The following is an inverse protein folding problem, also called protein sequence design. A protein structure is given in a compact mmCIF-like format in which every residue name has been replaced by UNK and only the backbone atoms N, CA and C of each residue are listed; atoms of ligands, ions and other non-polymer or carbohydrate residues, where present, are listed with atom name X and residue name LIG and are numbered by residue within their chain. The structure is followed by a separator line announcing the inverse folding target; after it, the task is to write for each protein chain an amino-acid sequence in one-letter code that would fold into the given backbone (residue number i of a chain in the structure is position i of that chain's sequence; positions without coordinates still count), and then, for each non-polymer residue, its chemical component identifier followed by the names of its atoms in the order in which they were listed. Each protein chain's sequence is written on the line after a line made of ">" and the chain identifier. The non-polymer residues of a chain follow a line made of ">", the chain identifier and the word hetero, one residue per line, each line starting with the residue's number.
data_IF_448058333824
#
_entry.id   IF_448058333824
#
_cell.length_a   1.000
_cell.length_b   1.000
_cell.length_c   1.000
_cell.angle_alpha   90.00
_cell.angle_beta   90.00
_cell.angle_gamma   90.00
#
_symmetry.space_group_name_H-M   'P 1'
#
loop_
_entity.id
_entity.type
_entity.pdbx_description
1 polymer ?
#
# COMPACT_ATOMS: atom_id res chain seq x y z
N UNK A 1 14.37 -5.37 -39.75
CA UNK A 1 13.36 -5.42 -38.53
C UNK A 1 14.21 -6.68 -37.39
N UNK A 2 14.49 -5.66 -36.28
CA UNK A 2 15.68 -6.35 -35.12
C UNK A 2 15.15 -7.69 -34.88
N UNK A 3 15.64 -8.74 -34.62
CA UNK A 3 14.91 -9.74 -34.09
C UNK A 3 14.98 -9.36 -32.56
N UNK A 4 13.83 -9.44 -32.46
CA UNK A 4 13.44 -9.49 -30.77
C UNK A 4 14.18 -10.60 -30.15
N UNK A 5 14.85 -9.93 -28.83
CA UNK A 5 15.62 -10.93 -28.30
C UNK A 5 14.63 -11.57 -27.70
N UNK A 6 14.93 -13.37 -27.62
CA UNK A 6 13.97 -14.25 -26.94
C UNK A 6 14.68 -14.39 -25.54
N UNK A 7 15.32 -13.41 -24.86
CA UNK A 7 15.77 -13.88 -23.47
C UNK A 7 15.65 -12.53 -22.83
N UNK A 8 15.05 -12.82 -21.45
CA UNK A 8 15.03 -11.38 -20.47
C UNK A 8 15.89 -10.37 -20.44
N UNK A 9 15.91 -9.49 -19.74
CA UNK A 9 16.52 -8.37 -19.29
C UNK A 9 17.75 -8.86 -18.38
N UNK A 10 16.87 -9.86 -16.92
CA UNK A 10 17.47 -10.18 -16.45
C UNK A 10 17.66 -11.86 -16.08
N UNK A 11 18.52 -12.37 -16.14
CA UNK A 11 18.18 -14.02 -15.52
C UNK A 11 19.07 -14.84 -14.79
N UNK A 12 18.35 -15.63 -14.35
CA UNK A 12 19.23 -16.04 -12.98
C UNK A 12 20.85 -16.86 -13.84
N UNK A 13 21.68 -16.80 -13.29
CA UNK A 13 22.84 -17.38 -13.59
C UNK A 13 22.45 -19.09 -14.02
N UNK A 14 23.54 -19.72 -15.04
CA UNK A 14 23.27 -20.95 -15.75
C UNK A 14 22.70 -20.82 -16.53
N UNK A 15 21.46 -20.26 -17.18
CA UNK A 15 20.44 -20.34 -17.75
C UNK A 15 20.63 -19.78 -19.01
N UNK A 16 21.46 -19.98 -20.33
CA UNK A 16 21.93 -19.65 -21.66
C UNK A 16 20.80 -20.02 -22.70
N UNK A 17 20.08 -21.27 -22.62
CA UNK A 17 19.82 -21.30 -23.99
C UNK A 17 18.76 -20.15 -24.10
N UNK A 18 18.28 -19.76 -25.47
CA UNK A 18 17.02 -19.12 -25.83
C UNK A 18 15.34 -19.53 -25.30
N UNK A 19 14.90 -18.65 -25.05
CA UNK A 19 13.64 -19.00 -24.56
C UNK A 19 12.22 -19.46 -26.05
N UNK A 20 11.87 -20.45 -25.81
CA UNK A 20 11.08 -20.94 -27.19
C UNK A 20 9.81 -20.21 -27.13
N UNK A 21 9.55 -19.93 -28.44
CA UNK A 21 8.38 -19.19 -28.73
C UNK A 21 7.24 -20.08 -29.53
N UNK A 22 6.34 -20.63 -28.93
CA UNK A 22 4.93 -21.25 -29.36
C UNK A 22 3.74 -20.43 -28.77
N UNK A 23 2.62 -21.45 -28.82
CA UNK A 23 1.67 -21.29 -28.55
C UNK A 23 1.41 -21.95 -27.05
N UNK A 24 -0.01 -21.45 -26.02
CA UNK A 24 0.02 -21.86 -24.53
C UNK A 24 -0.45 -23.30 -24.78
N UNK A 25 -0.98 -23.54 -25.83
CA UNK A 25 -1.61 -25.32 -26.10
C UNK A 25 0.09 -26.19 -26.05
N UNK A 26 0.79 -25.97 -26.28
CA UNK A 26 2.22 -26.64 -26.02
C UNK A 26 2.43 -26.83 -25.04
N UNK A 27 1.94 -26.21 -23.74
CA UNK A 27 2.40 -26.17 -22.54
C UNK A 27 0.92 -26.36 -21.64
N UNK A 28 -0.26 -26.54 -21.86
CA UNK A 28 -1.54 -26.78 -20.98
C UNK A 28 -2.66 -27.44 -21.98
N UNK A 29 -3.43 -28.42 -21.54
CA UNK A 29 -4.21 -28.92 -21.89
C UNK A 29 -5.69 -28.34 -20.84
N UNK A 30 -7.05 -28.37 -22.05
CA UNK A 30 -7.92 -27.79 -21.46
C UNK A 30 -8.40 -29.43 -20.68
N UNK A 31 -8.59 -29.03 -18.93
CA UNK A 31 -9.55 -29.61 -18.41
C UNK A 31 -10.89 -29.72 -18.96
N UNK A 32 -11.42 -31.40 -18.86
CA UNK A 32 -13.30 -31.67 -18.68
C UNK A 32 -13.53 -32.23 -17.52
N UNK A 33 -12.68 -32.24 -16.73
CA UNK A 33 -13.35 -33.19 -15.62
C UNK A 33 -14.42 -32.06 -14.93
N UNK A 34 -15.27 -33.36 -14.48
CA UNK A 34 -16.70 -32.31 -13.96
C UNK A 34 -16.70 -32.82 -12.51
N UNK A 35 -17.67 -32.18 -11.69
CA UNK A 35 -17.62 -33.01 -10.18
C UNK A 35 -19.21 -33.81 -10.34
N UNK A 36 -19.43 -34.55 -11.20
CA UNK A 36 -20.43 -35.34 -11.56
C UNK A 36 -20.83 -36.41 -10.11
N UNK A 37 -19.85 -36.66 -9.68
CA UNK A 37 -19.93 -37.79 -8.38
C UNK A 37 -19.94 -36.95 -7.34
N UNK A 38 -20.66 -35.95 -7.25
CA UNK A 38 -20.34 -34.73 -6.09
C UNK A 38 -19.68 -35.10 -4.89
N UNK A 39 -17.82 -35.38 -5.62
CA UNK A 39 -16.76 -35.96 -4.77
C UNK A 39 -16.54 -34.33 -3.61
N UNK A 40 -16.98 -33.31 -4.05
CA UNK A 40 -16.48 -32.29 -3.71
C UNK A 40 -18.07 -31.32 -3.70
N UNK A 41 -18.04 -30.39 -2.91
CA UNK A 41 -19.23 -29.69 -2.08
C UNK A 41 -19.24 -28.76 -2.02
N UNK A 42 -20.55 -27.66 -1.30
CA UNK A 42 -20.14 -26.44 -2.12
C UNK A 42 -19.04 -25.82 -0.89
N UNK A 43 -18.35 -26.62 0.24
CA UNK A 43 -17.29 -26.06 1.02
C UNK A 43 -16.09 -26.32 0.13
N UNK A 44 -15.83 -26.85 -1.10
CA UNK A 44 -14.91 -26.71 -1.69
C UNK A 44 -14.56 -25.62 -3.25
N UNK A 45 -15.87 -25.02 -2.78
CA UNK A 45 -15.59 -24.05 -3.99
C UNK A 45 -14.35 -23.20 -4.30
N UNK A 46 -13.62 -23.06 -5.09
CA UNK A 46 -12.73 -22.18 -5.45
C UNK A 46 -13.25 -20.99 -6.38
N UNK A 47 -12.31 -19.52 -5.63
CA UNK A 47 -12.38 -18.30 -6.51
C UNK A 47 -11.41 -18.10 -7.13
N UNK A 48 -11.52 -17.35 -8.01
CA UNK A 48 -9.48 -16.83 -8.35
C UNK A 48 -9.86 -14.97 -8.16
N UNK A 49 -8.64 -14.98 -7.19
CA UNK A 49 -8.33 -13.26 -7.29
C UNK A 49 -7.14 -13.36 -7.67
N UNK A 50 -7.18 -11.94 -7.99
CA UNK A 50 -5.95 -11.12 -8.91
C UNK A 50 -4.70 -11.13 -7.33
N UNK A 51 -5.10 -10.85 -6.22
CA UNK A 51 -3.93 -10.68 -5.62
C UNK A 51 -3.51 -11.79 -4.22
N UNK A 52 -4.76 -12.86 -4.68
CA UNK A 52 -4.54 -14.05 -3.30
C UNK A 52 -4.45 -15.36 -4.67
N UNK A 53 -4.61 -15.33 -5.69
CA UNK A 53 -4.66 -16.41 -6.69
C UNK A 53 -5.89 -17.32 -6.21
N UNK A 54 -5.63 -18.47 -6.59
CA UNK A 54 -6.73 -19.54 -6.59
C UNK A 54 -7.00 -19.70 -4.45
N UNK A 55 -8.72 -19.11 -4.12
CA UNK A 55 -8.85 -19.21 -3.12
C UNK A 55 -9.99 -20.22 -2.84
N UNK A 56 -10.25 -20.42 -1.72
CA UNK A 56 -11.46 -21.40 -0.97
C UNK A 56 -12.13 -19.83 -0.83
N UNK A 57 -13.57 -20.23 -1.32
CA UNK A 57 -14.16 -18.95 -1.50
C UNK A 57 -14.88 -18.74 -0.41
N UNK A 58 -15.48 -19.83 0.71
CA UNK A 58 -15.66 -19.95 2.15
C UNK A 58 -15.14 -18.91 2.90
N UNK A 59 -13.52 -19.49 3.18
CA UNK A 59 -12.41 -18.87 3.68
C UNK A 59 -11.79 -17.18 3.29
N UNK A 60 -12.30 -16.91 1.97
CA UNK A 60 -12.26 -15.57 1.08
C UNK A 60 -13.25 -14.31 1.71
N UNK A 61 -14.58 -15.00 0.70
CA UNK A 61 -15.51 -14.10 1.55
C UNK A 61 -16.84 -14.34 2.48
N UNK A 62 -16.27 -15.63 3.15
CA UNK A 62 -17.09 -15.74 4.53
C UNK A 62 -18.32 -16.59 3.98
N UNK A 63 -18.64 -16.73 2.63
CA UNK A 63 -19.69 -17.79 2.12
C UNK A 63 -19.32 -18.21 0.49
N UNK A 64 -20.27 -19.32 0.48
CA UNK A 64 -20.55 -19.65 -1.06
C UNK A 64 -20.79 -19.46 -1.82
N UNK A 65 -20.85 -18.74 -3.00
CA UNK A 65 -21.96 -18.78 -4.09
C UNK A 65 -22.70 -19.30 -4.55
N UNK A 66 -22.26 -20.94 -4.58
CA UNK A 66 -22.76 -21.65 -5.40
C UNK A 66 -24.18 -22.38 -5.19
N UNK A 67 -24.64 -22.55 -6.40
CA UNK A 67 -26.27 -23.04 -6.57
C UNK A 67 -26.29 -23.91 -5.49
N UNK A 68 -27.92 -24.66 -6.09
CA UNK A 68 -28.33 -26.12 -5.19
C UNK A 68 -27.13 -27.06 -5.25
N UNK A 69 -26.81 -27.43 -6.59
CA UNK A 69 -26.01 -28.42 -6.90
C UNK A 69 -24.69 -27.79 -7.72
N UNK A 70 -23.45 -28.67 -7.18
CA UNK A 70 -22.34 -28.09 -7.88
C UNK A 70 -21.75 -29.44 -9.39
N UNK A 71 -22.76 -30.16 -8.82
CA UNK A 71 -22.02 -31.28 -10.38
C UNK A 71 -21.37 -31.29 -11.26
N UNK A 72 -22.04 -29.74 -12.01
CA UNK A 72 -21.81 -29.38 -13.10
C UNK A 72 -20.34 -28.33 -13.35
N UNK A 73 -20.02 -28.29 -11.79
CA UNK A 73 -18.54 -27.51 -11.70
C UNK A 73 -17.37 -28.34 -11.75
N UNK A 74 -16.22 -27.46 -12.98
CA UNK A 74 -15.25 -28.48 -13.07
C UNK A 74 -14.53 -28.42 -12.20
N UNK A 75 -13.28 -29.62 -11.77
CA UNK A 75 -12.47 -30.06 -10.89
C UNK A 75 -11.26 -29.30 -11.18
N UNK A 76 -10.35 -29.45 -10.30
CA UNK A 76 -9.28 -28.01 -10.13
C UNK A 76 -8.48 -28.95 -9.44
N UNK A 77 -7.20 -29.90 -9.41
CA UNK A 77 -6.49 -30.07 -9.02
C UNK A 77 -5.08 -29.01 -9.05
N UNK A 78 -4.65 -29.71 -7.60
CA UNK A 78 -3.26 -28.83 -7.05
C UNK A 78 -2.00 -28.78 -8.69
N UNK A 79 -1.94 -27.55 -8.62
CA UNK A 79 -0.77 -27.59 -9.82
C UNK A 79 -1.65 -27.05 -11.27
N UNK A 80 -3.20 -27.26 -11.14
CA UNK A 80 -3.62 -26.65 -12.30
C UNK A 80 -4.39 -25.15 -12.64
N UNK A 81 -4.02 -24.70 -13.78
CA UNK A 81 -4.06 -23.59 -14.61
C UNK A 81 -6.10 -22.95 -14.56
N UNK A 82 -6.13 -22.02 -13.67
CA UNK A 82 -7.31 -21.45 -13.94
C UNK A 82 -7.49 -20.04 -14.68
N UNK A 83 -8.11 -19.87 -15.51
CA UNK A 83 -8.62 -18.64 -16.13
C UNK A 83 -9.93 -18.50 -15.66
N UNK A 84 -10.32 -16.89 -15.45
CA UNK A 84 -11.61 -16.53 -15.06
C UNK A 84 -12.36 -15.79 -16.07
N UNK A 85 -13.15 -16.35 -16.56
CA UNK A 85 -13.92 -15.31 -17.90
C UNK A 85 -14.62 -13.72 -17.54
N UNK A 86 -14.22 -13.77 -16.55
CA UNK A 86 -14.68 -12.34 -16.01
C UNK A 86 -13.97 -11.28 -15.79
N UNK A 87 -14.32 -10.15 -16.60
CA UNK A 87 -13.75 -8.90 -16.43
C UNK A 87 -13.61 -8.21 -15.21
N UNK A 88 -12.28 -7.89 -14.65
CA UNK A 88 -11.51 -7.06 -13.70
C UNK A 88 -11.21 -5.55 -14.22
N UNK A 89 -11.41 -4.85 -13.27
CA UNK A 89 -10.71 -3.37 -13.42
C UNK A 89 -9.71 -3.11 -14.55
N UNK A 90 -8.54 -3.68 -14.53
CA UNK A 90 -7.31 -3.96 -14.82
C UNK A 90 -7.00 -5.03 -15.56
N UNK A 91 -7.81 -6.00 -15.95
CA UNK A 91 -7.70 -6.74 -16.49
C UNK A 91 -9.36 -7.46 -17.10
N UNK A 92 -9.57 -6.55 -17.89
CA UNK A 92 -10.88 -6.61 -18.86
C UNK A 92 -11.09 -7.86 -19.29
N UNK A 93 -10.30 -8.64 -19.87
CA UNK A 93 -10.03 -9.73 -20.30
C UNK A 93 -9.66 -11.16 -19.54
N UNK A 94 -10.50 -10.92 -17.92
CA UNK A 94 -10.03 -12.19 -16.89
C UNK A 94 -8.56 -12.35 -16.75
N UNK A 95 -8.44 -13.17 -15.95
CA UNK A 95 -6.95 -13.26 -15.11
C UNK A 95 -6.41 -14.97 -15.12
N UNK A 96 -5.61 -15.13 -14.96
CA UNK A 96 -4.78 -16.77 -14.88
C UNK A 96 -4.02 -16.80 -13.75
N UNK A 97 -4.50 -17.66 -13.24
CA UNK A 97 -3.65 -18.20 -11.69
C UNK A 97 -3.48 -19.33 -12.14
N UNK A 98 -2.78 -19.83 -10.78
CA UNK A 98 -2.32 -21.54 -10.78
C UNK A 98 -2.79 -21.71 -9.70
N UNK A 99 -3.27 -23.21 -9.41
CA UNK A 99 -3.68 -23.41 -7.82
C UNK A 99 -2.72 -23.85 -7.42
N UNK A 100 -2.33 -23.27 -6.35
CA UNK A 100 -0.77 -23.55 -5.46
C UNK A 100 -1.77 -24.23 -4.07
N UNK A 101 -2.86 -24.54 -3.80
CA UNK A 101 -3.88 -25.00 -2.50
C UNK A 101 -4.37 -26.27 -2.61
N UNK A 102 -5.38 -26.44 -1.64
CA UNK A 102 -6.14 -27.64 -2.06
C UNK A 102 -7.00 -28.01 -3.23
N UNK A 103 -7.13 -29.43 -3.66
CA UNK A 103 -8.01 -29.54 -5.06
C UNK A 103 -9.48 -28.86 -4.32
N UNK A 104 -10.24 -28.28 -5.38
CA UNK A 104 -11.80 -28.06 -5.01
C UNK A 104 -12.01 -28.04 -6.65
N UNK A 105 -13.34 -26.74 -6.79
CA UNK A 105 -14.41 -27.08 -7.91
C UNK A 105 -14.80 -25.44 -8.01
N UNK A 106 -14.32 -25.16 -9.29
CA UNK A 106 -14.93 -23.82 -9.85
C UNK A 106 -16.32 -23.84 -10.38
N UNK A 107 -16.88 -22.56 -10.61
CA UNK A 107 -18.20 -22.50 -11.38
C UNK A 107 -17.86 -22.88 -12.87
N UNK A 108 -18.71 -23.28 -13.52
CA UNK A 108 -18.76 -22.82 -15.03
C UNK A 108 -18.53 -21.87 -16.03
N UNK A 109 -17.84 -20.51 -15.40
CA UNK A 109 -17.71 -19.04 -15.86
C UNK A 109 -15.51 -19.34 -15.58
N UNK A 110 -15.05 -20.18 -15.20
CA UNK A 110 -14.05 -20.62 -15.59
C UNK A 110 -13.43 -21.83 -16.48
N UNK A 111 -12.00 -20.96 -16.82
CA UNK A 111 -11.59 -22.25 -17.98
C UNK A 111 -10.45 -23.29 -16.85
N UNK A 112 -10.46 -24.27 -16.98
CA UNK A 112 -9.20 -25.01 -16.29
C UNK A 112 -8.02 -25.42 -17.18
N UNK A 113 -6.89 -25.83 -16.80
CA UNK A 113 -6.02 -26.49 -17.27
C UNK A 113 -5.20 -26.85 -16.98
N UNK A 114 -4.82 -28.48 -17.47
CA UNK A 114 -3.34 -29.05 -17.06
C UNK A 114 -2.46 -28.80 -17.08
N UNK A 115 -1.43 -28.67 -16.78
CA UNK A 115 0.50 -28.33 -17.03
C UNK A 115 0.59 -29.65 -17.88
N UNK A 116 1.31 -29.59 -18.96
CA UNK A 116 2.03 -30.74 -19.23
C UNK A 116 3.18 -30.79 -19.15
N UNK A 117 4.14 -31.79 -19.34
CA UNK A 117 5.09 -32.21 -18.69
C UNK A 117 6.07 -31.17 -18.93
N UNK A 118 6.48 -30.52 -19.94
CA UNK A 118 7.08 -29.26 -20.48
C UNK A 118 6.57 -28.00 -19.65
N UNK A 119 5.76 -28.03 -18.06
CA UNK A 119 5.51 -26.64 -18.03
C UNK A 119 5.18 -26.97 -16.36
N UNK A 120 6.12 -25.84 -15.32
CA UNK A 120 6.20 -25.67 -14.39
C UNK A 120 5.15 -24.87 -13.89
N UNK A 121 4.10 -25.17 -13.18
CA UNK A 121 2.75 -24.39 -12.91
C UNK A 121 2.83 -23.05 -13.09
N UNK A 122 3.34 -23.28 -11.63
CA UNK A 122 2.99 -21.79 -11.15
C UNK A 122 4.03 -20.51 -11.72
N UNK A 123 4.93 -21.13 -12.79
CA UNK A 123 5.23 -20.37 -13.96
C UNK A 123 4.70 -19.33 -14.72
N UNK A 124 3.46 -20.34 -14.83
CA UNK A 124 2.33 -19.86 -15.99
C UNK A 124 1.22 -18.46 -15.08
N UNK A 125 1.82 -18.38 -13.94
CA UNK A 125 0.73 -17.48 -13.37
C UNK A 125 1.69 -16.36 -13.36
N UNK A 126 3.07 -16.83 -12.58
CA UNK A 126 3.84 -15.08 -12.98
C UNK A 126 4.64 -14.50 -14.05
N UNK A 127 4.21 -15.60 -15.15
CA UNK A 127 4.37 -14.85 -16.53
C UNK A 127 3.26 -14.20 -16.84
N UNK A 128 1.89 -14.17 -16.63
CA UNK A 128 1.10 -13.56 -16.82
C UNK A 128 0.35 -12.54 -15.58
N UNK A 129 1.09 -12.25 -14.33
CA UNK A 129 0.79 -11.73 -13.69
C UNK A 129 1.06 -10.23 -13.74
N UNK A 130 2.17 -10.19 -15.18
CA UNK A 130 2.19 -8.48 -15.53
C UNK A 130 1.19 -8.57 -16.49
N UNK A 131 -0.31 -7.43 -15.89
CA UNK A 131 -1.41 -6.62 -16.64
C UNK A 131 -1.31 -6.54 -17.68
N UNK A 132 0.06 -5.96 -18.82
CA UNK A 132 -0.29 -5.41 -20.00
C UNK A 132 0.44 -6.87 -20.57
N UNK A 133 1.02 -7.80 -19.88
CA UNK A 133 1.15 -8.97 -20.67
C UNK A 133 0.13 -9.67 -20.85
N UNK A 134 -0.77 -9.57 -20.07
CA UNK A 134 -2.18 -10.42 -20.00
C UNK A 134 -3.18 -9.96 -20.83
N UNK A 135 -3.57 -8.60 -20.48
CA UNK A 135 -4.34 -8.02 -21.72
C UNK A 135 -4.07 -8.17 -23.36
N UNK A 136 -2.60 -8.08 -23.32
CA UNK A 136 -2.27 -8.41 -25.32
C UNK A 136 -2.72 -9.72 -25.49
N UNK A 137 -1.55 -10.54 -24.58
CA UNK A 137 -1.70 -11.86 -25.03
C UNK A 137 -3.69 -12.24 -25.24
N UNK A 138 -4.46 -12.51 -24.32
CA UNK A 138 -5.82 -12.27 -24.36
C UNK A 138 -6.83 -10.97 -25.14
N UNK A 139 -6.49 -10.45 -25.15
CA UNK A 139 -6.95 -9.20 -26.56
C UNK A 139 -7.62 -10.04 -27.67
N UNK A 140 -6.59 -10.56 -28.59
CA UNK A 140 -7.03 -11.42 -30.20
C UNK A 140 -7.82 -12.56 -29.57
N UNK A 141 -8.27 -13.12 -28.40
CA UNK A 141 -8.44 -14.45 -28.39
C UNK A 141 -9.61 -14.50 -27.79
N UNK A 142 -10.33 -13.16 -27.27
CA UNK A 142 -11.80 -12.85 -26.30
C UNK A 142 -12.02 -12.37 -27.26
N UNK A 143 -13.29 -12.37 -27.68
CA UNK A 143 -14.40 -11.97 -28.14
C UNK A 143 -15.32 -10.96 -27.09
N UNK A 144 -15.60 -9.73 -26.99
CA UNK A 144 -16.41 -9.20 -25.42
C UNK A 144 -17.78 -8.98 -26.75
N UNK A 145 -19.10 -9.81 -26.13
CA UNK A 145 -20.25 -9.86 -26.17
C UNK A 145 -20.87 -8.54 -25.97
N UNK A 146 -22.41 -7.89 -26.38
CA UNK A 146 -23.05 -7.28 -25.97
C UNK A 146 -23.41 -7.55 -24.29
N UNK A 147 -23.12 -6.44 -23.52
CA UNK A 147 -23.40 -6.35 -21.97
C UNK A 147 -21.80 -6.79 -21.13
N UNK A 148 -20.77 -6.91 -21.73
CA UNK A 148 -19.18 -7.76 -20.97
C UNK A 148 -19.44 -8.68 -20.63
N UNK A 149 -20.06 -9.55 -21.40
CA UNK A 149 -20.23 -11.34 -21.90
C UNK A 149 -18.83 -11.60 -22.47
N UNK A 150 -17.72 -12.64 -21.80
CA UNK A 150 -16.89 -13.02 -22.23
C UNK A 150 -16.84 -13.90 -23.24
N UNK A 151 -17.16 -13.98 -24.40
CA UNK A 151 -16.71 -15.09 -25.31
C UNK A 151 -15.91 -15.75 -26.12
N UNK A 152 -15.20 -16.74 -24.75
CA UNK A 152 -13.96 -17.24 -25.35
C UNK A 152 -14.48 -18.70 -24.91
N UNK A 153 -13.75 -19.70 -26.03
CA UNK A 153 -13.72 -20.84 -25.13
C UNK A 153 -13.12 -21.49 -24.79
N UNK A 154 -12.91 -22.08 -23.76
CA UNK A 154 -11.84 -22.60 -23.24
C UNK A 154 -10.14 -23.58 -24.09
N UNK A 155 -10.39 -23.65 -25.35
CA UNK A 155 -9.72 -24.19 -26.28
C UNK A 155 -8.94 -22.79 -26.44
N UNK A 156 -9.40 -21.74 -27.34
CA UNK A 156 -9.19 -20.65 -28.04
C UNK A 156 -8.52 -19.78 -26.90
N UNK A 157 -8.58 -19.59 -25.31
CA UNK A 157 -7.95 -19.00 -24.72
C UNK A 157 -6.12 -19.86 -24.44
N UNK A 158 -5.79 -20.89 -25.47
CA UNK A 158 -4.98 -21.59 -25.31
C UNK A 158 -4.22 -21.10 -26.34
N UNK A 159 -4.74 -20.65 -27.72
CA UNK A 159 -4.30 -20.25 -28.74
C UNK A 159 -2.99 -19.28 -29.28
N UNK A 160 -2.70 -17.97 -27.99
CA UNK A 160 -1.79 -17.20 -28.35
C UNK A 160 -0.53 -17.60 -28.15
N UNK A 161 0.43 -16.68 -28.31
CA UNK A 161 1.96 -17.02 -28.18
C UNK A 161 1.88 -17.03 -27.27
N UNK A 162 3.23 -17.46 -26.49
CA UNK A 162 3.86 -17.26 -25.04
C UNK A 162 5.75 -17.16 -25.79
N UNK A 163 6.01 -16.70 -24.98
CA UNK A 163 7.73 -17.21 -24.71
C UNK A 163 8.11 -17.77 -23.59
N UNK A 164 8.48 -19.23 -23.20
CA UNK A 164 8.95 -20.09 -22.04
C UNK A 164 10.36 -20.16 -22.32
N UNK A 165 10.73 -19.87 -21.38
CA UNK A 165 12.43 -21.01 -21.10
C UNK A 165 11.38 -22.74 -21.03
N UNK A 166 12.77 -23.84 -20.94
CA UNK A 166 12.96 -24.72 -20.26
C UNK A 166 12.69 -24.97 -18.94
N UNK A 167 11.86 -26.14 -18.49
CA UNK A 167 11.58 -26.68 -17.19
C UNK A 167 12.07 -26.03 -16.14
N UNK A 168 13.36 -25.86 -15.97
CA UNK A 168 14.21 -26.10 -14.99
C UNK A 168 14.18 -24.37 -14.83
N UNK A 169 14.50 -23.55 -15.89
CA UNK A 169 14.74 -22.22 -15.93
C UNK A 169 12.87 -21.78 -15.52
N UNK A 170 11.93 -22.66 -15.48
CA UNK A 170 10.75 -22.07 -15.79
C UNK A 170 10.87 -21.82 -13.97
N UNK A 171 10.88 -23.06 -13.39
CA UNK A 171 11.00 -23.47 -11.88
C UNK A 171 11.52 -22.80 -10.89
N UNK A 172 12.75 -21.94 -11.68
CA UNK A 172 13.95 -21.48 -11.02
C UNK A 172 13.52 -20.24 -10.78
N UNK A 173 13.03 -19.79 -11.61
CA UNK A 173 12.19 -18.18 -12.23
C UNK A 173 11.11 -18.26 -10.74
N UNK A 174 10.01 -19.09 -10.57
CA UNK A 174 8.90 -19.37 -9.63
C UNK A 174 9.57 -19.52 -8.37
N UNK A 175 10.41 -20.04 -8.70
CA UNK A 175 11.11 -20.23 -6.86
C UNK A 175 11.61 -19.05 -6.42
N UNK A 176 12.48 -18.59 -7.26
CA UNK A 176 12.63 -16.85 -7.03
C UNK A 176 11.75 -15.58 -6.83
N UNK A 177 10.67 -15.66 -7.43
CA UNK A 177 9.59 -14.78 -7.27
C UNK A 177 8.78 -14.84 -5.93
N UNK A 178 8.56 -16.62 -5.65
CA UNK A 178 7.89 -16.75 -4.13
C UNK A 178 8.81 -16.61 -3.29
N UNK A 179 9.92 -16.64 -3.18
CA UNK A 179 11.34 -16.28 -2.39
C UNK A 179 10.65 -15.01 -2.01
N UNK A 180 10.99 -13.73 -2.99
CA UNK A 180 10.61 -12.58 -2.95
C UNK A 180 9.15 -11.82 -2.47
N UNK A 181 8.45 -12.92 -2.88
CA UNK A 181 6.55 -12.65 -2.26
C UNK A 181 6.47 -13.20 -0.87
N UNK A 182 7.76 -14.11 -0.61
CA UNK A 182 7.47 -14.65 1.01
C UNK A 182 8.26 -13.26 1.57
N UNK A 183 9.19 -12.78 1.52
CA UNK A 183 10.17 -11.48 1.88
C UNK A 183 9.07 -10.61 2.45
N UNK A 184 8.43 -9.90 0.84
CA UNK A 184 7.77 -8.76 1.33
C UNK A 184 6.39 -9.26 2.49
N UNK A 185 6.04 -9.93 2.06
CA UNK A 185 4.97 -10.13 3.32
C UNK A 185 5.01 -9.97 4.48
N UNK A 186 6.42 -11.20 5.00
CA UNK A 186 7.32 -10.58 5.98
C UNK A 186 7.69 -9.30 7.08
N UNK A 187 7.66 -8.52 5.55
CA UNK A 187 8.30 -7.13 6.15
C UNK A 187 7.08 -6.42 6.45
N UNK A 188 5.68 -6.82 5.30
CA UNK A 188 4.51 -6.25 5.82
C UNK A 188 4.04 -6.22 7.50
N UNK A 189 3.89 -7.77 7.39
CA UNK A 189 3.54 -8.38 8.76
C UNK A 189 4.60 -7.11 9.77
N UNK A 190 5.72 -7.09 9.66
CA UNK A 190 6.85 -6.65 10.73
C UNK A 190 6.46 -5.66 10.89
N UNK A 191 6.37 -4.35 9.69
CA UNK A 191 5.73 -2.63 9.62
C UNK A 191 4.61 -2.88 10.58
N UNK A 192 2.98 -3.71 10.36
CA UNK A 192 2.50 -3.67 10.86
C UNK A 192 2.04 -3.52 12.35
N UNK A 193 3.51 -4.79 12.55
CA UNK A 193 2.93 -4.93 14.26
C UNK A 193 3.98 -3.32 14.90
N UNK A 194 5.06 -3.29 14.26
CA UNK A 194 5.64 -2.11 14.49
C UNK A 194 5.14 -0.63 14.54
N UNK A 195 4.11 -0.54 13.80
CA UNK A 195 3.17 0.52 13.86
C UNK A 195 2.40 0.30 14.91
N UNK A 196 1.49 -1.00 15.33
CA UNK A 196 0.82 -1.03 16.37
C UNK A 196 1.78 -0.89 17.92
N UNK A 197 2.77 -1.56 17.93
CA UNK A 197 3.69 -1.04 19.00
C UNK A 197 3.77 0.12 19.01
N UNK A 198 4.07 1.33 18.06
CA UNK A 198 4.64 2.40 18.47
C UNK A 198 3.16 3.20 18.96
N UNK A 199 1.98 2.94 18.05
CA UNK A 199 0.72 3.38 18.36
C UNK A 199 0.69 3.03 20.23
N UNK A 200 0.68 1.83 20.65
CA UNK A 200 0.11 1.71 21.74
C UNK A 200 1.57 2.26 22.77
N UNK A 201 2.72 2.41 22.62
CA UNK A 201 3.64 3.07 23.32
C UNK A 201 3.25 4.76 23.36
N UNK A 202 2.92 5.52 22.15
CA UNK A 202 2.38 6.92 22.25
C UNK A 202 1.15 6.88 23.43
N UNK A 203 0.29 5.82 23.41
CA UNK A 203 -1.16 5.83 24.19
C UNK A 203 -0.34 6.12 25.59
N UNK A 204 0.60 4.34 26.10
CA UNK A 204 0.98 4.38 27.44
C UNK A 204 2.12 4.87 28.17
N UNK A 205 2.91 6.14 27.58
CA UNK A 205 4.55 6.39 27.76
C UNK A 205 3.77 7.83 28.12
N UNK A 206 2.38 8.91 27.88
CA UNK A 206 2.46 9.67 28.41
C UNK A 206 1.48 10.00 29.16
N UNK A 207 0.88 10.57 30.13
CA UNK A 207 0.29 10.50 31.31
C UNK A 207 -1.46 10.76 30.80
N UNK A 208 -2.08 10.11 31.02
CA UNK A 208 -3.81 10.13 30.91
C UNK A 208 -4.69 11.38 31.55
N UNK A 209 -5.51 11.80 30.96
CA UNK A 209 -6.46 13.03 31.73
C UNK A 209 -6.41 12.22 33.47
N UNK A 210 -5.96 13.44 33.96
CA UNK A 210 -6.02 13.43 35.08
C UNK A 210 -4.76 13.04 35.97
N UNK A 211 -4.13 12.21 35.09
CA UNK A 211 -2.70 11.71 35.69
C UNK A 211 -1.33 12.71 35.72
N UNK A 212 -0.56 12.33 36.46
CA UNK A 212 0.96 13.30 36.61
C UNK A 212 1.45 11.92 36.03
N UNK A 213 1.42 10.77 36.05
CA UNK A 213 2.26 9.40 35.81
C UNK A 213 1.98 8.66 34.59
N UNK A 214 2.82 8.44 33.39
CA UNK A 214 2.54 7.30 32.65
C UNK A 214 2.20 5.87 32.99
N UNK A 215 1.64 4.95 32.13
CA UNK A 215 1.55 3.99 32.34
C UNK A 215 2.79 2.57 32.54
N UNK A 216 3.75 3.46 31.15
CA UNK A 216 5.06 2.88 31.05
C UNK A 216 5.98 4.09 30.72
N UNK A 217 6.68 3.10 31.20
CA UNK A 217 8.13 4.65 32.50
C UNK A 217 9.46 3.83 31.88
N UNK A 218 10.28 4.30 31.43
CA UNK A 218 12.05 4.62 31.89
C UNK A 218 12.24 3.84 32.89
N UNK A 219 13.04 2.78 33.39
CA UNK A 219 13.95 3.02 34.85
C UNK A 219 14.62 4.47 35.02
N UNK A 220 14.62 4.46 36.52
CA UNK A 220 14.95 5.98 36.53
C UNK A 220 14.45 7.33 36.77
N UNK A 221 12.96 7.03 36.10
CA UNK A 221 12.08 8.34 35.90
C UNK A 221 11.39 8.01 36.58
N UNK A 222 11.22 8.66 38.50
CA UNK A 222 10.09 8.30 39.34
C UNK A 222 9.27 9.22 39.69
N UNK A 223 9.67 10.73 39.20
CA UNK A 223 9.35 11.66 39.60
C UNK A 223 7.48 12.31 38.51
N UNK A 224 6.73 12.41 39.88
CA UNK A 224 5.50 12.89 38.81
C UNK A 224 5.93 14.09 37.33
N UNK A 225 4.70 14.14 36.32
CA UNK A 225 5.48 15.56 35.20
C UNK A 225 4.69 16.04 36.01
N UNK A 226 5.33 17.54 35.38
CA UNK A 226 4.98 18.91 35.58
C UNK A 226 4.37 19.52 34.78
N UNK A 227 2.98 19.83 34.70
CA UNK A 227 2.25 20.53 33.68
C UNK A 227 2.97 22.30 33.77
N UNK A 228 2.77 22.70 32.62
CA UNK A 228 3.51 23.90 32.30
C UNK A 228 2.84 24.55 31.05
N UNK A 229 2.04 25.73 30.95
CA UNK A 229 1.83 25.95 29.61
C UNK A 229 2.89 26.43 28.66
N UNK A 230 2.82 26.11 27.22
CA UNK A 230 3.17 26.21 25.89
C UNK A 230 4.28 27.43 26.16
N UNK A 231 3.32 29.16 26.54
CA UNK A 231 3.77 30.25 26.45
C UNK A 231 4.66 30.37 27.45
N UNK A 232 4.81 29.09 28.26
CA UNK A 232 5.77 29.79 29.94
C UNK A 232 7.21 29.25 29.17
N UNK A 233 7.50 28.43 27.84
CA UNK A 233 8.17 27.75 27.02
C UNK A 233 9.20 27.90 25.88
N UNK A 234 7.93 28.47 25.52
CA UNK A 234 7.85 28.56 23.99
C UNK A 234 8.11 30.34 23.43
N UNK A 235 9.18 30.73 22.64
CA UNK A 235 9.49 31.79 22.19
C UNK A 235 9.34 31.80 20.55
N UNK A 236 8.41 32.75 20.28
CA UNK A 236 8.17 33.14 18.79
C UNK A 236 9.37 33.15 17.97
N UNK A 237 9.20 32.77 16.59
CA UNK A 237 10.27 32.70 15.76
C UNK A 237 9.28 34.01 14.69
N UNK A 238 10.20 34.84 14.55
CA UNK A 238 9.86 35.63 12.80
C UNK A 238 11.24 36.16 12.41
N UNK A 239 11.88 35.00 12.20
CA UNK A 239 13.35 35.84 11.82
C UNK A 239 13.20 35.07 10.45
N UNK A 240 13.25 36.25 9.31
CA UNK A 240 13.01 35.68 8.02
C UNK A 240 14.49 36.23 6.95
N UNK A 241 14.85 35.67 5.95
CA UNK A 241 16.38 35.99 5.55
C UNK A 241 15.64 35.83 3.49
N UNK A 242 16.31 36.64 2.56
CA UNK A 242 15.47 36.85 1.96
C UNK A 242 16.50 36.18 0.78
N UNK A 243 18.02 36.13 1.43
CA UNK A 243 19.16 35.64 0.83
C UNK A 243 19.44 33.97 1.17
N UNK A 244 18.33 33.36 2.01
CA UNK A 244 18.71 31.86 2.47
C UNK A 244 18.42 31.28 1.24
N UNK A 245 19.43 29.93 1.11
CA UNK A 245 19.20 29.14 -0.42
C UNK A 245 18.50 27.55 0.72
N UNK A 246 17.90 27.87 1.82
CA UNK A 246 17.53 26.56 2.53
C UNK A 246 16.12 25.58 1.50
N UNK A 247 16.02 24.74 2.21
CA UNK A 247 15.29 24.08 1.46
C UNK A 247 13.77 24.52 1.84
N UNK A 248 12.59 24.62 0.77
CA UNK A 248 11.00 25.52 0.97
C UNK A 248 10.49 23.87 1.43
N UNK A 249 10.17 24.09 3.11
CA UNK A 249 9.34 22.68 3.50
C UNK A 249 8.19 23.20 4.06
N UNK A 250 7.48 22.14 4.44
CA UNK A 250 5.72 22.44 4.46
C UNK A 250 5.40 20.97 5.70
N UNK A 251 4.70 21.24 6.27
CA UNK A 251 3.96 20.23 7.30
C UNK A 251 2.96 19.32 6.91
N UNK A 252 3.05 18.25 6.58
CA UNK A 252 2.03 17.02 6.48
C UNK A 252 1.73 16.49 8.40
N UNK A 253 0.03 16.19 8.06
CA UNK A 253 0.07 15.68 9.41
C UNK A 253 0.21 14.58 9.84
N UNK A 254 0.91 13.64 8.62
CA UNK A 254 1.40 12.67 8.73
C UNK A 254 2.78 12.54 8.83
N UNK A 255 3.44 12.83 8.55
CA UNK A 255 5.13 12.53 7.90
C UNK A 255 5.77 14.14 8.50
N UNK A 256 5.25 14.73 9.05
CA UNK A 256 5.75 15.93 9.59
C UNK A 256 6.44 17.31 8.28
N UNK A 257 7.54 17.57 8.69
CA UNK A 257 7.80 18.16 7.61
C UNK A 257 8.82 17.64 6.02
N UNK A 258 8.60 17.95 4.96
CA UNK A 258 8.44 17.34 3.89
C UNK A 258 9.09 18.81 3.03
N UNK A 259 9.71 18.49 1.82
CA UNK A 259 10.13 19.50 1.10
C UNK A 259 8.74 19.91 0.09
N UNK A 260 8.78 21.05 -0.35
CA UNK A 260 7.38 21.50 -1.14
C UNK A 260 7.77 21.00 -2.32
N UNK A 261 8.88 20.86 -2.91
CA UNK A 261 9.03 20.04 -4.08
C UNK A 261 8.65 18.38 -4.36
N UNK A 262 8.64 17.70 -3.27
CA UNK A 262 7.59 16.22 -3.25
C UNK A 262 6.25 16.37 -3.41
N UNK A 263 5.80 17.58 -3.32
CA UNK A 263 4.21 17.73 -3.32
C UNK A 263 3.44 18.80 -4.67
N UNK A 264 4.18 19.69 -4.71
CA UNK A 264 3.83 20.20 -5.84
C UNK A 264 5.35 20.52 -6.94
N UNK A 265 4.74 20.23 -7.83
CA UNK A 265 5.73 20.13 -9.42
C UNK A 265 5.98 21.78 -9.53
N UNK A 266 6.02 22.43 -9.04
CA UNK A 266 6.03 24.07 -9.02
C UNK A 266 6.17 24.89 -7.57
N UNK A 267 7.13 25.80 -7.37
CA UNK A 267 7.33 26.73 -6.21
C UNK A 267 5.88 27.54 -6.29
N UNK A 268 5.13 27.25 -5.62
CA UNK A 268 4.19 28.14 -5.47
C UNK A 268 4.21 29.29 -3.99
N UNK A 269 5.27 29.73 -4.17
CA UNK A 269 6.27 30.73 -3.17
C UNK A 269 5.66 31.97 -3.41
N UNK A 270 6.25 32.26 -4.84
CA UNK A 270 6.55 33.53 -5.53
C UNK A 270 6.95 34.59 -5.08
N UNK A 271 6.44 35.86 -4.99
CA UNK A 271 7.17 36.99 -4.25
C UNK A 271 6.33 36.81 -3.01
N UNK A 272 5.84 36.05 -1.95
CA UNK A 272 5.88 35.96 -0.95
C UNK A 272 7.16 34.70 0.01
N UNK A 273 7.95 33.99 -0.72
CA UNK A 273 8.92 33.68 -0.36
C UNK A 273 10.04 34.42 0.70
N UNK A 274 10.14 35.94 0.26
CA UNK A 274 10.51 37.07 1.32
C UNK A 274 10.50 37.02 2.38
N UNK A 275 9.21 36.34 2.41
CA UNK A 275 8.12 36.54 4.57
C UNK A 275 8.29 35.55 4.69
N UNK A 276 8.74 33.82 4.14
CA UNK A 276 8.66 32.84 4.74
C UNK A 276 9.99 33.02 6.14
N UNK A 277 9.33 32.28 6.98
CA UNK A 277 10.29 31.80 8.48
C UNK A 277 11.39 31.25 7.57
N UNK A 278 12.63 31.54 8.28
CA UNK A 278 13.97 30.69 8.22
C UNK A 278 13.84 29.86 10.04
N UNK A 279 13.47 28.56 9.80
CA UNK A 279 13.91 27.82 10.70
C UNK A 279 15.56 26.93 10.46
N UNK A 280 15.49 27.02 12.17
CA UNK A 280 16.88 26.12 12.24
C UNK A 280 16.74 24.62 13.29
N UNK A 281 17.47 23.88 12.86
CA UNK A 281 17.45 22.57 13.46
C UNK A 281 17.17 22.41 15.51
N UNK A 282 16.03 21.69 15.46
CA UNK A 282 14.86 21.39 16.86
C UNK A 282 13.99 23.09 17.10
N UNK A 283 14.00 23.65 16.01
CA UNK A 283 13.02 25.04 16.27
C UNK A 283 11.72 24.39 15.83
N UNK A 284 10.32 24.65 15.92
CA UNK A 284 8.99 24.18 15.98
C UNK A 284 8.31 25.08 15.06
N UNK A 285 7.43 24.39 14.19
CA UNK A 285 6.45 25.23 13.42
C UNK A 285 5.27 24.07 13.69
N UNK A 286 4.15 24.85 14.08
CA UNK A 286 2.18 24.63 14.00
C UNK A 286 2.00 24.77 12.84
N UNK A 287 1.76 24.19 11.94
CA UNK A 287 0.45 24.18 11.03
C UNK A 287 -0.29 24.04 11.37
N UNK A 288 -1.70 24.95 10.91
CA UNK A 288 -2.82 25.26 11.77
C UNK A 288 -4.02 24.43 10.76
N UNK A 289 -3.68 24.31 9.20
CA UNK A 289 -4.54 23.43 8.91
C UNK A 289 -4.73 22.70 9.21
N UNK A 290 -6.10 22.12 9.11
CA UNK A 290 -7.23 20.99 9.73
C UNK A 290 -6.91 19.89 8.47
N UNK A 291 -7.08 18.92 8.79
CA UNK A 291 -7.09 17.46 7.83
C UNK A 291 -7.73 16.68 8.71
N UNK A 292 -8.00 15.59 7.78
CA UNK A 292 -9.10 14.03 8.32
C UNK A 292 -8.37 13.35 9.69
N UNK A 293 -6.67 13.46 9.63
CA UNK A 293 -5.98 12.86 10.48
C UNK A 293 -5.50 13.56 11.70
N UNK A 294 -5.29 15.06 11.58
CA UNK A 294 -5.13 16.22 12.72
C UNK A 294 -6.24 17.09 12.70
N UNK A 295 -7.22 17.18 12.98
CA UNK A 295 -8.25 18.16 12.89
C UNK A 295 -8.18 19.58 13.55
N UNK A 296 -7.53 19.93 14.38
CA UNK A 296 -6.95 21.08 14.92
C UNK A 296 -5.43 21.09 14.73
N UNK A 297 -4.85 21.05 13.20
CA UNK A 297 -3.28 20.72 12.91
C UNK A 297 -2.76 20.42 13.46
N UNK A 298 -1.08 20.25 13.22
CA UNK A 298 -0.34 19.58 13.72
C UNK A 298 1.43 20.67 14.03
N UNK A 299 1.96 20.04 14.89
CA UNK A 299 3.26 20.54 15.18
C UNK A 299 4.50 19.35 15.29
N UNK A 300 5.48 20.30 14.80
CA UNK A 300 6.77 19.16 14.57
C UNK A 300 7.92 20.45 14.73
N UNK A 301 9.08 19.32 15.41
CA UNK A 301 10.34 20.11 15.40
C UNK A 301 11.03 19.98 13.63
N UNK A 302 12.01 20.43 13.88
CA UNK A 302 13.07 20.23 12.48
C UNK A 302 13.63 19.64 12.41
N UNK A 303 14.04 18.07 11.47
CA UNK A 303 15.28 17.86 11.45
C UNK A 303 16.35 17.74 10.76
N UNK A 304 16.11 18.76 9.90
CA UNK A 304 17.38 19.37 9.06
C UNK A 304 17.79 20.18 9.65
N UNK A 305 18.76 20.99 9.16
CA UNK A 305 19.94 22.32 9.86
C UNK A 305 19.47 23.22 9.56
N UNK A 306 18.41 23.50 8.53
CA UNK A 306 17.86 25.08 8.58
C UNK A 306 16.64 24.75 7.24
N UNK A 307 15.81 25.16 7.29
CA UNK A 307 14.65 25.34 6.36
C UNK A 307 13.89 26.38 6.31
N UNK A 308 13.15 27.16 5.13
CA UNK A 308 12.24 28.27 5.48
C UNK A 308 11.24 27.61 4.78
N UNK A 309 10.06 28.08 6.31
CA UNK A 309 8.76 27.70 6.23
C UNK A 309 7.42 29.12 5.62
N UNK A 310 6.56 28.60 5.15
CA UNK A 310 5.33 29.34 5.55
C UNK A 310 5.01 30.39 6.10
N UNK A 311 4.97 31.95 6.03
CA UNK A 311 4.71 32.82 7.22
C UNK A 311 3.54 32.42 7.86
N UNK A 312 2.34 31.65 7.53
CA UNK A 312 1.51 31.32 7.84
C UNK A 312 1.52 30.06 9.44
N UNK A 313 2.44 29.39 9.08
CA UNK A 313 2.72 28.72 10.14
C UNK A 313 3.12 29.38 11.59
N UNK A 314 3.05 29.19 13.08
CA UNK A 314 3.42 29.63 14.45
C UNK A 314 4.62 28.91 14.64
N UNK A 315 5.85 29.39 14.38
CA UNK A 315 7.07 29.24 14.78
C UNK A 315 7.49 29.52 15.84
N UNK A 316 8.49 28.47 16.66
CA UNK A 316 9.00 28.98 18.16
C UNK A 316 9.89 28.24 18.05
N UNK A 317 10.96 28.66 18.65
CA UNK A 317 12.16 27.75 19.71
C UNK A 317 11.49 27.22 21.17
N UNK A 318 11.82 26.66 21.57
CA UNK A 318 12.05 25.67 23.15
C UNK A 318 12.63 25.78 24.04
N UNK A 319 12.57 26.79 24.85
CA UNK A 319 13.71 26.70 26.33
C UNK A 319 13.49 25.35 27.25
N UNK A 320 15.08 24.83 27.95
CA UNK A 320 14.93 24.08 28.94
C UNK A 320 14.57 22.84 28.29
N UNK A 321 13.87 22.40 27.52
CA UNK A 321 13.15 21.14 27.22
C UNK A 321 13.08 20.56 25.73
N UNK A 322 13.28 19.07 25.39
CA UNK A 322 13.74 18.65 24.42
C UNK A 322 12.37 18.99 22.95
N UNK A 323 12.70 19.38 22.13
CA UNK A 323 12.09 20.01 21.11
C UNK A 323 11.35 19.32 20.34
N UNK A 324 11.67 17.52 20.23
CA UNK A 324 10.58 16.39 19.28
C UNK A 324 10.14 16.13 20.56
N UNK A 325 10.40 16.18 22.51
CA UNK A 325 9.46 15.29 22.70
C UNK A 325 8.52 16.72 22.85
N UNK A 326 8.19 17.69 23.29
CA UNK A 326 7.43 18.64 22.86
C UNK A 326 6.70 18.68 21.97
N UNK A 327 7.12 18.42 20.41
CA UNK A 327 6.37 18.37 19.32
C UNK A 327 5.23 16.76 19.50
N UNK A 328 5.94 16.26 19.95
CA UNK A 328 4.99 14.79 20.39
C UNK A 328 3.97 15.06 21.75
N UNK A 329 3.79 15.61 22.36
CA UNK A 329 2.96 16.57 23.49
C UNK A 329 2.22 17.13 22.66
N UNK A 330 2.74 18.10 22.04
CA UNK A 330 1.34 18.77 20.91
C UNK A 330 0.82 18.23 20.65
N UNK A 331 0.76 16.90 19.51
CA UNK A 331 0.31 16.18 19.01
C UNK A 331 -0.69 15.38 19.42
N UNK A 332 -0.94 15.25 20.93
CA UNK A 332 -1.42 14.43 21.50
C UNK A 332 -2.91 14.81 21.54
N UNK A 333 -3.43 13.37 22.04
CA UNK A 333 -5.33 13.98 22.27
C UNK A 333 -5.48 14.84 23.34
N UNK A 334 -4.83 14.65 24.46
CA UNK A 334 -5.14 16.07 25.16
C UNK A 334 -4.85 17.17 24.74
N UNK A 335 -3.99 17.85 24.00
CA UNK A 335 -3.63 19.01 23.77
C UNK A 335 -4.71 19.21 22.46
N UNK A 336 -5.11 18.00 21.17
CA UNK A 336 -5.88 18.20 20.63
C UNK A 336 -7.49 18.44 21.43
N UNK A 337 -8.17 17.85 22.69
CA UNK A 337 -8.69 18.08 23.45
C UNK A 337 -8.76 19.61 23.58
N UNK A 338 -7.79 20.65 24.13
CA UNK A 338 -7.38 21.69 24.76
C UNK A 338 -7.85 22.68 23.10
N UNK A 339 -7.26 22.24 22.02
CA UNK A 339 -6.97 23.01 20.64
C UNK A 339 -8.47 23.17 20.22
N UNK A 340 -9.37 22.08 20.31
CA UNK A 340 -10.84 22.38 20.40
C UNK A 340 -11.52 23.59 20.86
N UNK A 341 -11.31 23.64 22.08
CA UNK A 341 -12.24 24.72 22.81
C UNK A 341 -11.59 26.02 22.48
N UNK A 342 -10.27 26.17 21.53
CA UNK A 342 -10.13 27.39 21.30
C UNK A 342 -10.05 28.00 20.39
N UNK A 343 -10.75 26.90 18.95
CA UNK A 343 -11.28 27.20 17.73
C UNK A 343 -12.30 27.58 17.74
N UNK A 344 -12.61 28.66 17.53
CA UNK A 344 -14.19 29.06 18.34
C UNK A 344 -15.15 28.66 16.45
N UNK A 345 -14.61 28.90 15.44
CA UNK A 345 -15.42 28.83 14.37
C UNK A 345 -14.55 27.67 12.79
N UNK A 346 -15.09 27.01 12.28
CA UNK A 346 -14.47 25.64 11.55
C UNK A 346 -13.70 26.74 10.40
N UNK A 347 -12.61 25.62 10.01
CA UNK A 347 -11.68 25.90 9.29
C UNK A 347 -11.97 27.57 8.02
N UNK A 348 -11.44 28.45 7.82
CA UNK A 348 -11.47 29.21 6.67
C UNK A 348 -11.80 28.74 5.54
N UNK A 349 -11.94 29.59 4.10
CA UNK A 349 -12.22 29.18 2.94
C UNK A 349 -10.88 28.49 2.21
N UNK A 350 -9.66 29.09 3.02
CA UNK A 350 -8.29 28.48 2.87
C UNK A 350 -8.01 26.99 3.66
N UNK A 351 -8.70 26.92 4.33
CA UNK A 351 -8.53 25.14 5.08
C UNK A 351 -7.79 26.04 6.26
N UNK A 352 -7.62 26.61 6.59
CA UNK A 352 -6.85 27.19 8.01
C UNK A 352 -7.50 27.32 8.79
N UNK A 353 -7.39 26.79 10.42
CA UNK A 353 -8.10 27.11 11.85
C UNK A 353 -7.76 28.51 12.24
N UNK A 354 -8.89 29.06 12.76
CA UNK A 354 -8.36 30.65 13.06
C UNK A 354 -8.15 30.63 14.45
N UNK A 355 -6.70 30.60 14.76
CA UNK A 355 -6.10 30.76 16.14
C UNK A 355 -4.55 31.65 15.87
N UNK A 356 -4.85 32.36 17.06
CA UNK A 356 -3.52 32.97 16.58
C UNK A 356 -2.31 32.49 17.71
N UNK A 357 -1.28 32.82 17.47
CA UNK A 357 0.22 32.13 18.34
C UNK A 357 -0.16 32.18 19.54
N UNK A 358 -0.42 33.51 20.19
CA UNK A 358 -0.73 34.01 21.32
C UNK A 358 -1.91 32.73 22.16
N UNK A 359 -2.86 32.45 21.14
CA UNK A 359 -3.86 31.38 21.56
C UNK A 359 -3.38 29.92 21.76
N UNK A 360 -2.68 29.54 20.88
CA UNK A 360 -2.23 28.23 20.35
C UNK A 360 -1.41 28.42 21.69
N UNK A 361 -0.40 29.54 22.25
CA UNK A 361 0.36 28.90 23.35
C UNK A 361 -0.27 28.79 24.93
N UNK A 362 -1.30 28.98 25.08
CA UNK A 362 -2.31 28.85 26.23
C UNK A 362 -2.71 27.63 26.51
N UNK A 363 -2.31 26.53 25.71
CA UNK A 363 -1.83 24.66 25.68
C UNK A 363 -0.94 24.34 26.35
#
# INVERSE_FOLDING_TARGET
>A
MAEKKKTPQIRINGFTKDWNVGLLNQYLETSLEKNCDEVFSREDVLSVSGDYGVVNQIEFQGRSFAGASVANYGVVHTGDVVYTKSPLKENPYGIIKTNTGKPGIVSTLYAIYHPLETTYPEFVQWYFENNDRLNRYLNPLVNKGAKNDMKVSSDNALLGNVVFPEYDEQKAISDALVRIKTIILQYEAKLQKLQTLKASMLEKMFPKDGADVPEVRFKGFDKPWRTTFLKDIASEIIRTDKTSKAPIMMITAANGFIDQSDRYSFNNAGQSLAKYIVLKKGELAYNHGASKLRPYGSCFALEVDEARMPYVYHCFTISEHNPYFVSRVLNNKETEKQLRKLVTSGARMDGLLNISYEEYTTV
#
